data_IF_917730332371
#
_entry.id   IF_917730332371
#
_cell.length_a   1.000
_cell.length_b   1.000
_cell.length_c   1.000
_cell.angle_alpha   90.00
_cell.angle_beta   90.00
_cell.angle_gamma   90.00
#
_symmetry.space_group_name_H-M   'P 1'
#
loop_
_entity.id
_entity.type
_entity.pdbx_description
1 polymer ?
#
# COMPACT_ATOMS: atom_id res chain seq x y z
N UNK A 1 -5.91 40.54 -28.43
CA UNK A 1 -6.39 39.83 -27.13
C UNK A 1 -7.82 39.19 -27.15
N UNK A 2 -8.60 39.84 -27.71
CA UNK A 2 -9.85 38.95 -27.87
C UNK A 2 -9.60 37.18 -28.35
N UNK A 3 -9.14 37.31 -29.54
CA UNK A 3 -8.53 35.82 -29.82
C UNK A 3 -7.91 34.83 -28.90
N UNK A 4 -7.33 35.35 -28.00
CA UNK A 4 -6.42 34.67 -26.91
C UNK A 4 -7.79 34.00 -25.39
N UNK A 5 -7.93 35.37 -25.17
CA UNK A 5 -9.10 35.09 -24.20
C UNK A 5 -10.19 33.91 -24.73
N UNK A 6 -10.85 34.20 -26.10
CA UNK A 6 -11.85 33.42 -26.61
C UNK A 6 -11.03 31.91 -26.79
N UNK A 7 -9.64 31.90 -27.16
CA UNK A 7 -9.52 30.19 -27.14
C UNK A 7 -8.96 29.69 -26.06
N UNK A 8 -8.66 30.79 -24.60
CA UNK A 8 -8.48 29.82 -23.60
C UNK A 8 -9.88 29.69 -23.22
N UNK A 9 -11.08 30.22 -23.50
CA UNK A 9 -12.65 29.69 -22.99
C UNK A 9 -13.12 28.62 -23.97
N UNK A 10 -12.51 28.17 -24.96
CA UNK A 10 -12.67 26.98 -25.63
C UNK A 10 -12.10 26.09 -25.52
N UNK A 11 -10.67 26.20 -24.63
CA UNK A 11 -10.38 25.40 -23.68
C UNK A 11 -10.90 25.03 -22.21
N UNK A 12 -11.60 26.01 -21.98
CA UNK A 12 -12.30 25.57 -20.46
C UNK A 12 -11.77 26.04 -19.32
N UNK A 13 -11.51 27.31 -19.76
CA UNK A 13 -10.56 28.03 -18.46
C UNK A 13 -11.41 29.25 -18.43
N UNK A 14 -11.58 29.13 -17.37
CA UNK A 14 -12.68 30.41 -16.64
C UNK A 14 -11.78 31.46 -16.60
N UNK A 15 -12.89 32.75 -16.49
CA UNK A 15 -12.57 34.22 -15.96
C UNK A 15 -11.23 34.48 -14.65
N UNK A 16 -11.34 33.78 -13.64
CA UNK A 16 -10.72 33.11 -12.44
C UNK A 16 -9.58 32.61 -12.57
N UNK A 17 -9.32 31.40 -13.25
CA UNK A 17 -8.21 31.23 -13.99
C UNK A 17 -7.49 31.96 -14.60
N UNK A 18 -7.82 32.80 -15.34
CA UNK A 18 -7.23 34.02 -16.16
C UNK A 18 -6.34 34.82 -15.19
N UNK A 19 -7.57 35.13 -13.97
CA UNK A 19 -7.37 36.44 -13.26
C UNK A 19 -5.84 35.55 -12.18
N UNK A 20 -5.76 34.34 -11.91
CA UNK A 20 -4.75 33.72 -11.24
C UNK A 20 -3.53 33.90 -11.81
N UNK A 21 -3.41 33.85 -13.50
CA UNK A 21 -2.14 33.81 -14.02
C UNK A 21 -2.55 34.96 -14.99
N UNK A 22 -2.73 36.46 -15.40
CA UNK A 22 -2.87 36.86 -16.12
C UNK A 22 -1.70 37.17 -17.44
N UNK A 23 -0.81 37.06 -17.31
CA UNK A 23 0.64 36.58 -17.92
C UNK A 23 0.27 35.76 -18.98
N UNK A 24 -0.47 34.49 -18.95
CA UNK A 24 -0.82 34.30 -20.29
C UNK A 24 -1.59 34.56 -20.82
N UNK A 25 -2.46 35.63 -20.94
CA UNK A 25 -2.89 36.49 -21.86
C UNK A 25 -1.97 37.61 -22.94
N UNK A 26 -0.55 37.28 -22.69
CA UNK A 26 0.42 38.14 -23.24
C UNK A 26 0.83 36.92 -24.40
N UNK A 27 0.67 35.80 -23.86
CA UNK A 27 1.36 34.33 -25.01
C UNK A 27 0.59 34.52 -26.50
N UNK A 28 0.91 34.26 -27.34
CA UNK A 28 0.56 33.59 -28.87
C UNK A 28 -0.32 32.52 -28.78
N UNK A 29 -1.84 32.66 -29.21
CA UNK A 29 -1.99 31.22 -30.04
C UNK A 29 -1.44 30.56 -30.23
N UNK A 30 -1.21 30.91 -32.06
CA UNK A 30 -0.54 30.51 -32.86
C UNK A 30 0.65 29.95 -32.57
N UNK A 31 1.72 30.94 -32.11
CA UNK A 31 2.79 30.64 -31.50
C UNK A 31 3.76 29.93 -30.55
N UNK A 32 2.92 30.12 -29.57
CA UNK A 32 2.97 29.30 -28.47
C UNK A 32 2.10 28.18 -28.20
N UNK A 33 0.55 28.58 -27.47
CA UNK A 33 -0.20 27.60 -27.08
C UNK A 33 -0.81 26.35 -28.06
N UNK A 34 -0.63 26.88 -29.46
CA UNK A 34 -1.14 25.84 -30.15
C UNK A 34 0.24 24.64 -30.55
N UNK A 35 1.44 25.07 -30.43
CA UNK A 35 2.80 24.15 -30.57
C UNK A 35 2.99 22.97 -29.33
N UNK A 36 2.42 23.99 -27.91
CA UNK A 36 2.51 23.24 -26.76
C UNK A 36 1.85 22.13 -26.70
N UNK A 37 0.58 22.49 -26.92
CA UNK A 37 -0.47 21.16 -26.72
C UNK A 37 -0.04 20.29 -28.00
N UNK A 38 0.08 20.58 -29.27
CA UNK A 38 0.69 19.57 -30.28
C UNK A 38 1.47 19.05 -29.93
N UNK A 39 2.53 19.74 -29.51
CA UNK A 39 3.30 18.37 -28.55
C UNK A 39 3.39 17.61 -27.90
N UNK A 40 2.66 18.02 -26.60
CA UNK A 40 1.65 17.33 -25.55
C UNK A 40 1.01 16.05 -25.96
N UNK A 41 -0.08 16.70 -27.38
CA UNK A 41 -0.56 15.41 -27.82
C UNK A 41 0.49 14.16 -28.99
N UNK A 42 1.65 15.34 -29.18
CA UNK A 42 2.17 13.67 -29.89
C UNK A 42 3.27 13.00 -28.92
N UNK A 43 2.95 13.35 -27.79
CA UNK A 43 3.56 12.27 -26.41
C UNK A 43 2.36 11.34 -26.16
N UNK A 44 0.97 12.11 -25.65
CA UNK A 44 -0.09 11.19 -25.45
C UNK A 44 -0.67 11.69 -24.77
N UNK A 45 -0.35 12.91 -24.60
CA UNK A 45 -1.14 13.89 -23.18
C UNK A 45 -2.80 13.76 -23.57
N UNK A 46 -3.78 13.80 -22.92
CA UNK A 46 -5.30 13.66 -23.44
C UNK A 46 -5.61 15.19 -23.55
N UNK A 47 -6.31 15.36 -24.51
CA UNK A 47 -7.04 16.50 -24.74
C UNK A 47 -7.52 17.41 -23.68
N UNK A 48 -8.49 16.34 -23.32
CA UNK A 48 -9.56 16.73 -22.45
C UNK A 48 -8.67 16.89 -20.90
N UNK A 49 -6.86 16.95 -20.46
CA UNK A 49 -6.85 17.16 -19.40
C UNK A 49 -6.20 18.63 -19.33
N UNK A 50 -6.08 19.00 -21.05
CA UNK A 50 -5.30 20.16 -21.04
C UNK A 50 -5.92 21.82 -20.19
N UNK A 51 -6.97 21.69 -19.60
CA UNK A 51 -7.92 23.19 -19.20
C UNK A 51 -7.18 22.62 -17.78
N UNK A 52 -6.96 21.01 -17.00
CA UNK A 52 -6.50 21.13 -15.60
C UNK A 52 -5.28 21.05 -15.22
N UNK A 53 -4.31 20.81 -16.71
CA UNK A 53 -3.16 20.71 -17.19
C UNK A 53 -2.66 22.47 -16.92
N UNK A 54 -3.41 23.12 -17.57
CA UNK A 54 -2.86 24.95 -17.42
C UNK A 54 -3.73 25.47 -16.09
N UNK A 55 -4.55 24.60 -15.46
CA UNK A 55 -4.96 25.47 -13.85
C UNK A 55 -3.67 25.28 -12.95
N UNK A 56 -2.66 24.23 -13.01
CA UNK A 56 -2.21 23.88 -12.11
C UNK A 56 -0.72 24.64 -12.42
N UNK A 57 -0.42 24.47 -14.19
CA UNK A 57 0.92 24.74 -14.27
C UNK A 57 0.60 25.92 -15.31
N UNK A 58 0.35 27.28 -15.46
CA UNK A 58 -0.55 28.14 -16.51
C UNK A 58 0.54 28.73 -17.32
N UNK A 59 2.23 28.73 -17.00
CA UNK A 59 3.19 29.18 -17.36
C UNK A 59 3.38 28.03 -18.67
N UNK A 60 3.17 26.47 -18.70
CA UNK A 60 3.39 26.13 -19.77
C UNK A 60 3.30 26.20 -20.80
N UNK A 61 2.53 27.57 -21.68
CA UNK A 61 2.16 28.25 -22.83
C UNK A 61 2.32 29.15 -22.77
N UNK A 62 3.79 29.87 -22.42
CA UNK A 62 4.61 30.55 -22.78
C UNK A 62 5.75 30.18 -23.49
N UNK A 63 6.23 30.94 -24.62
CA UNK A 63 7.13 30.18 -25.60
C UNK A 63 8.21 29.81 -25.18
N UNK A 64 9.19 30.27 -24.09
CA UNK A 64 10.05 29.57 -23.82
C UNK A 64 9.92 28.61 -22.85
N UNK A 65 8.84 27.70 -22.81
CA UNK A 65 8.47 26.50 -22.12
C UNK A 65 8.43 24.98 -23.11
N UNK A 66 8.11 25.74 -24.57
CA UNK A 66 8.21 24.27 -25.38
C UNK A 66 9.65 23.48 -25.85
N UNK A 67 10.69 24.85 -25.99
CA UNK A 67 12.34 24.56 -26.67
C UNK A 67 13.14 24.44 -25.29
N UNK A 68 12.93 24.94 -24.26
CA UNK A 68 13.73 25.75 -23.17
C UNK A 68 13.56 24.74 -22.05
N UNK A 69 12.39 23.83 -21.63
CA UNK A 69 11.65 23.11 -20.80
C UNK A 69 11.26 21.88 -21.26
N UNK A 70 10.60 21.40 -22.25
CA UNK A 70 9.33 20.43 -22.46
C UNK A 70 10.13 19.43 -22.27
N UNK A 71 10.70 19.49 -23.33
CA UNK A 71 11.66 18.48 -24.53
C UNK A 71 12.87 17.94 -23.77
N UNK A 72 13.56 19.24 -22.75
CA UNK A 72 15.09 18.56 -21.84
C UNK A 72 13.92 17.81 -20.72
N UNK A 73 13.43 18.54 -20.19
CA UNK A 73 12.79 17.32 -19.16
C UNK A 73 12.01 16.31 -19.17
N UNK A 74 11.74 16.11 -20.82
CA UNK A 74 10.90 15.03 -21.28
C UNK A 74 12.01 13.94 -21.17
N UNK A 75 13.03 14.25 -22.05
CA UNK A 75 14.36 13.44 -22.38
C UNK A 75 14.99 12.98 -20.68
N UNK A 76 14.98 14.02 -19.95
CA UNK A 76 15.40 13.49 -18.54
C UNK A 76 14.73 13.15 -18.09
N UNK A 77 13.29 12.99 -17.84
CA UNK A 77 12.39 11.87 -17.08
C UNK A 77 12.67 10.49 -18.26
N UNK A 78 12.74 10.84 -19.01
CA UNK A 78 13.03 9.24 -20.11
C UNK A 78 14.08 8.24 -19.64
N UNK A 79 15.37 9.03 -18.94
CA UNK A 79 16.78 9.06 -18.92
C UNK A 79 16.88 8.09 -17.49
N UNK A 80 15.69 8.40 -16.80
CA UNK A 80 15.36 8.17 -15.08
C UNK A 80 14.76 6.72 -15.24
N UNK A 81 14.68 6.45 -16.20
CA UNK A 81 13.88 4.53 -16.52
C UNK A 81 12.38 4.85 -16.57
N UNK A 82 11.95 5.94 -16.79
CA UNK A 82 10.17 6.47 -17.14
C UNK A 82 10.31 5.65 -18.20
N UNK A 83 9.00 4.63 -18.72
CA UNK A 83 8.66 4.43 -20.21
C UNK A 83 8.07 5.92 -21.20
N UNK A 84 8.23 5.72 -22.29
CA UNK A 84 7.72 6.60 -23.41
C UNK A 84 6.21 6.70 -22.91
N UNK A 85 5.51 5.52 -22.72
CA UNK A 85 4.01 5.29 -22.75
C UNK A 85 3.73 6.14 -21.30
N UNK A 86 4.66 5.93 -20.08
CA UNK A 86 4.07 6.32 -18.79
C UNK A 86 4.18 7.79 -18.82
N UNK A 87 4.95 8.53 -19.44
CA UNK A 87 5.57 9.75 -19.68
C UNK A 87 4.24 11.29 -19.35
N UNK A 88 2.84 11.11 -20.21
CA UNK A 88 1.87 11.62 -20.36
C UNK A 88 1.12 11.38 -18.85
N UNK A 89 1.20 10.71 -18.25
CA UNK A 89 0.65 10.09 -16.84
C UNK A 89 1.44 11.20 -15.88
N UNK A 90 2.60 11.00 -15.68
CA UNK A 90 2.98 11.89 -14.98
C UNK A 90 3.26 13.27 -15.48
N UNK A 91 3.26 14.03 -16.45
CA UNK A 91 2.95 15.11 -17.02
C UNK A 91 1.50 15.60 -16.63
N UNK A 92 0.67 14.89 -17.16
CA UNK A 92 -0.83 14.79 -16.26
C UNK A 92 -0.95 15.03 -14.86
N UNK A 93 -0.48 14.38 -13.89
CA UNK A 93 -0.30 14.37 -12.46
C UNK A 93 0.50 15.15 -11.90
N UNK A 94 1.88 15.86 -12.60
CA UNK A 94 2.14 16.56 -11.74
C UNK A 94 2.93 17.64 -13.14
N UNK A 95 2.12 18.58 -13.64
CA UNK A 95 2.57 19.53 -15.01
C UNK A 95 3.43 20.73 -14.60
N UNK A 96 3.28 20.89 -13.06
CA UNK A 96 4.63 21.50 -12.47
C UNK A 96 6.32 20.70 -12.62
N UNK A 97 6.28 20.02 -13.23
CA UNK A 97 7.55 19.29 -12.99
C UNK A 97 8.46 19.75 -14.01
N UNK A 98 7.50 20.76 -15.10
CA UNK A 98 8.37 21.20 -16.29
C UNK A 98 8.97 22.74 -15.79
N UNK A 99 8.86 23.01 -14.76
CA UNK A 99 8.88 24.56 -14.18
C UNK A 99 10.47 24.37 -13.52
N UNK A 100 10.60 22.60 -12.97
CA UNK A 100 12.66 22.73 -12.02
C UNK A 100 13.15 22.51 -13.61
N UNK A 101 14.98 22.96 -12.59
CA UNK A 101 15.84 22.90 -12.96
C UNK A 101 16.15 21.36 -13.24
N UNK A 102 17.06 21.16 -14.06
CA UNK A 102 17.41 19.64 -14.44
C UNK A 102 18.60 19.15 -13.45
N UNK A 103 19.24 19.87 -13.31
CA UNK A 103 19.99 20.07 -12.44
C UNK A 103 19.68 20.64 -11.08
N UNK A 104 19.59 20.04 -9.88
CA UNK A 104 19.36 20.57 -8.57
C UNK A 104 18.21 19.76 -7.79
N UNK A 105 17.00 20.05 -8.00
CA UNK A 105 16.18 19.23 -6.86
C UNK A 105 15.82 18.12 -7.30
N UNK A 106 15.53 17.66 -8.99
CA UNK A 106 15.17 16.44 -9.54
C UNK A 106 16.44 15.71 -9.07
N UNK A 107 17.26 15.99 -9.78
CA UNK A 107 18.96 14.82 -9.73
C UNK A 107 19.05 14.61 -7.83
N UNK A 108 18.88 15.80 -7.30
CA UNK A 108 18.96 15.74 -5.76
C UNK A 108 17.86 14.75 -5.32
N UNK A 109 17.00 14.49 -5.40
CA UNK A 109 16.01 13.61 -4.83
C UNK A 109 16.27 12.32 -5.22
N UNK A 110 16.52 11.96 -6.95
CA UNK A 110 17.11 10.52 -7.39
C UNK A 110 18.19 10.12 -6.46
N UNK A 111 18.80 10.89 -6.54
CA UNK A 111 20.52 10.12 -6.37
C UNK A 111 19.99 9.94 -4.66
N UNK A 112 19.44 11.09 -3.61
CA UNK A 112 19.20 10.55 -2.14
C UNK A 112 18.26 9.46 -2.67
N UNK A 113 17.57 8.96 -2.89
CA UNK A 113 16.97 7.30 -3.18
C UNK A 113 17.18 6.30 -3.46
N UNK A 114 18.12 6.56 -4.28
CA UNK A 114 19.35 5.37 -4.82
C UNK A 114 20.71 5.12 -4.09
N UNK A 115 20.59 6.37 -3.33
CA UNK A 115 22.01 6.09 -2.07
C UNK A 115 20.92 5.51 -0.42
N UNK A 116 19.99 5.67 -0.25
CA UNK A 116 18.87 4.86 0.53
C UNK A 116 18.75 3.51 0.25
N UNK A 117 19.21 3.06 -1.03
CA UNK A 117 18.58 2.03 -1.65
C UNK A 117 17.68 1.47 -2.14
N UNK A 118 16.93 2.26 -2.80
CA UNK A 118 16.00 2.25 -3.90
C UNK A 118 16.97 2.07 -5.26
N UNK A 119 16.84 0.88 -5.89
CA UNK A 119 17.03 0.09 -6.81
C UNK A 119 17.07 1.61 -8.35
N UNK A 120 17.96 1.37 -8.99
CA UNK A 120 17.99 2.50 -10.17
C UNK A 120 16.76 1.97 -11.39
N UNK A 121 16.91 0.75 -11.64
CA UNK A 121 15.67 0.29 -12.45
C UNK A 121 14.26 0.44 -11.91
N UNK A 122 14.19 0.96 -10.33
CA UNK A 122 12.53 1.03 -9.97
C UNK A 122 12.16 2.30 -9.82
N UNK A 123 13.42 3.51 -10.08
CA UNK A 123 13.18 4.79 -9.88
C UNK A 123 12.17 4.90 -10.93
N UNK A 124 12.19 4.67 -12.26
CA UNK A 124 10.64 4.81 -13.20
C UNK A 124 9.90 4.88 -12.56
N UNK A 125 9.39 3.67 -12.02
CA UNK A 125 8.06 3.34 -11.49
C UNK A 125 7.64 4.30 -10.62
N UNK A 126 8.61 4.33 -9.46
CA UNK A 126 8.26 5.18 -8.42
C UNK A 126 7.84 6.79 -9.25
N UNK A 127 8.40 7.20 -10.14
CA UNK A 127 8.37 8.41 -10.08
C UNK A 127 6.75 8.57 -10.89
N UNK A 128 6.63 7.63 -12.21
CA UNK A 128 5.48 7.37 -12.33
C UNK A 128 4.17 7.14 -11.55
N UNK A 129 4.48 6.34 -10.03
CA UNK A 129 3.36 6.39 -9.24
C UNK A 129 3.18 8.09 -8.53
N UNK A 130 4.58 8.64 -8.43
CA UNK A 130 4.41 9.68 -7.46
C UNK A 130 5.73 10.88 -7.85
N UNK A 131 5.13 11.96 -9.33
CA UNK A 131 6.21 12.43 -9.64
C UNK A 131 6.73 13.60 -8.55
N UNK A 132 5.30 13.78 -7.36
CA UNK A 132 5.79 15.07 -7.17
C UNK A 132 7.06 14.87 -5.86
N UNK A 133 8.04 13.77 -5.93
CA UNK A 133 9.19 12.92 -5.30
C UNK A 133 10.14 14.39 -6.13
N UNK A 134 10.27 14.68 -7.42
CA UNK A 134 11.23 15.42 -7.89
C UNK A 134 10.95 17.24 -7.62
N UNK A 135 10.01 17.27 -6.87
CA UNK A 135 9.83 18.19 -6.38
C UNK A 135 10.26 18.63 -4.68
N UNK A 136 10.23 17.93 -3.96
CA UNK A 136 10.64 17.74 -3.24
C UNK A 136 12.04 17.75 -2.01
N UNK A 137 12.29 19.03 -1.35
CA UNK A 137 13.33 19.27 -1.11
C UNK A 137 14.01 18.24 0.10
N UNK A 138 14.93 17.24 -0.72
CA UNK A 138 15.83 16.03 0.12
C UNK A 138 15.67 16.56 1.76
N UNK A 139 16.88 17.51 1.81
CA UNK A 139 16.97 17.93 3.48
C UNK A 139 15.86 18.23 4.11
N UNK A 140 14.66 18.44 3.83
CA UNK A 140 13.77 19.25 4.41
C UNK A 140 12.71 18.16 4.74
N UNK A 141 12.49 17.15 3.75
CA UNK A 141 11.91 16.60 3.47
C UNK A 141 11.54 15.04 3.58
N UNK A 142 12.13 14.28 2.46
CA UNK A 142 12.48 13.39 2.32
C UNK A 142 13.66 12.48 3.56
N UNK A 143 15.23 13.77 3.62
CA UNK A 143 15.98 12.91 4.58
C UNK A 143 15.16 13.09 5.92
N UNK A 144 15.03 13.80 6.45
CA UNK A 144 14.06 13.82 8.02
C UNK A 144 13.13 12.67 8.15
N UNK A 145 12.22 12.48 7.37
CA UNK A 145 11.39 11.57 6.82
C UNK A 145 12.08 10.18 7.13
N UNK A 146 12.78 9.64 6.29
CA UNK A 146 13.82 8.64 5.74
C UNK A 146 14.53 8.32 7.59
N UNK A 147 15.18 9.37 8.03
CA UNK A 147 15.52 9.14 9.59
C UNK A 147 14.37 9.12 10.36
N UNK A 148 13.60 9.52 10.50
CA UNK A 148 12.65 9.28 11.50
C UNK A 148 12.30 7.97 11.66
N UNK A 149 11.79 6.49 10.34
CA UNK A 149 11.22 6.11 10.23
C UNK A 149 12.53 5.04 10.46
N UNK A 150 13.70 5.25 10.38
CA UNK A 150 14.42 4.50 10.92
C UNK A 150 14.64 4.97 12.41
N UNK A 151 14.51 5.56 12.99
CA UNK A 151 14.52 5.65 14.66
C UNK A 151 13.61 5.13 14.64
N UNK A 152 12.47 4.48 14.46
CA UNK A 152 11.35 3.56 14.85
C UNK A 152 12.08 2.33 14.89
N UNK A 153 13.08 2.06 14.57
CA UNK A 153 13.76 0.73 14.12
C UNK A 153 13.13 -0.13 13.05
N UNK A 154 13.04 0.45 11.78
CA UNK A 154 12.85 0.04 10.29
C UNK A 154 14.25 0.40 9.46
N UNK A 155 14.92 -0.84 8.92
CA UNK A 155 16.21 -0.93 8.63
C UNK A 155 16.12 0.12 7.07
N UNK A 156 17.07 0.73 7.14
CA UNK A 156 16.98 1.40 6.37
C UNK A 156 16.63 1.58 4.34
N UNK A 157 17.04 0.04 3.93
CA UNK A 157 16.77 -0.74 3.29
C UNK A 157 15.39 -1.44 2.65
N UNK A 158 14.71 -1.66 4.16
CA UNK A 158 13.66 -1.85 4.06
C UNK A 158 12.65 -0.27 4.07
N UNK A 159 13.11 0.86 4.38
CA UNK A 159 12.13 2.12 4.18
C UNK A 159 12.19 2.13 2.80
N UNK A 160 13.41 1.87 2.15
CA UNK A 160 13.54 2.39 0.59
C UNK A 160 12.58 1.55 0.12
N UNK A 161 12.58 0.00 0.20
CA UNK A 161 11.67 -0.49 -0.27
C UNK A 161 9.94 -0.42 0.09
N UNK A 162 10.31 0.51 1.13
CA UNK A 162 8.71 0.74 1.46
C UNK A 162 8.53 1.76 0.49
N UNK A 163 9.58 3.17 0.17
CA UNK A 163 9.12 4.20 -0.80
C UNK A 163 8.98 3.68 -2.04
N UNK A 164 9.93 2.45 -2.23
CA UNK A 164 9.74 1.89 -4.01
C UNK A 164 8.66 1.35 -3.88
N UNK A 165 7.31 0.59 -3.41
CA UNK A 165 6.04 0.23 -3.16
C UNK A 165 4.79 1.31 -3.15
N UNK A 166 5.31 2.08 -2.01
CA UNK A 166 4.32 3.27 -1.83
C UNK A 166 5.26 4.62 -1.61
N UNK A 167 5.53 5.14 -2.88
CA UNK A 167 5.99 6.44 -2.80
C UNK A 167 5.50 7.51 -2.16
N UNK A 168 4.04 7.45 -2.07
CA UNK A 168 2.66 8.62 -1.75
C UNK A 168 3.63 8.79 -0.40
N UNK A 169 3.93 8.38 0.63
CA UNK A 169 3.86 8.37 1.78
C UNK A 169 4.92 9.08 2.35
N UNK A 170 5.57 9.31 1.33
CA UNK A 170 6.33 10.77 1.28
C UNK A 170 5.65 11.81 1.50
N UNK A 171 4.72 12.08 1.07
CA UNK A 171 4.09 13.18 0.93
C UNK A 171 3.09 13.15 2.60
N UNK A 172 3.25 12.53 3.10
CA UNK A 172 2.47 12.74 4.63
C UNK A 172 3.52 14.04 5.47
N UNK A 173 3.28 14.60 6.19
CA UNK A 173 3.36 15.51 6.79
C UNK A 173 3.77 15.05 8.18
N UNK A 174 5.44 15.04 8.72
CA UNK A 174 5.98 14.31 9.20
C UNK A 174 5.25 14.52 10.56
N UNK A 175 5.42 16.27 10.49
CA UNK A 175 5.46 16.44 12.20
C UNK A 175 3.85 16.53 13.10
N UNK A 176 2.76 16.85 12.20
CA UNK A 176 1.24 17.18 11.93
C UNK A 176 0.75 15.66 12.04
N UNK A 177 1.05 15.05 11.02
CA UNK A 177 0.24 13.30 10.68
C UNK A 177 1.15 12.33 11.22
N UNK A 178 2.75 12.07 10.92
CA UNK A 178 3.39 11.04 11.17
C UNK A 178 3.48 10.89 12.67
N UNK A 179 4.42 11.26 13.03
CA UNK A 179 4.42 11.91 14.43
C UNK A 179 3.53 11.47 15.32
N UNK A 180 1.95 12.53 15.67
CA UNK A 180 1.28 11.88 16.29
C UNK A 180 0.17 10.76 16.04
N UNK A 181 0.38 10.15 14.83
CA UNK A 181 -0.41 8.88 14.59
C UNK A 181 0.64 7.53 15.17
N UNK A 182 1.83 7.74 14.92
CA UNK A 182 2.76 6.65 15.84
C UNK A 182 2.76 7.04 17.77
N UNK A 183 2.28 7.86 17.59
CA UNK A 183 1.70 8.06 19.22
C UNK A 183 1.03 8.09 19.46
N UNK A 184 -0.34 7.98 18.75
CA UNK A 184 -1.55 6.98 18.72
C UNK A 184 -1.21 5.87 18.60
N UNK A 185 -0.04 4.90 17.86
CA UNK A 185 -0.53 3.11 18.07
C UNK A 185 -0.32 3.11 19.42
N UNK A 186 1.09 3.45 20.03
CA UNK A 186 2.14 3.69 21.44
C UNK A 186 0.39 3.82 22.52
N UNK A 187 -0.25 4.98 22.48
CA UNK A 187 -1.51 5.02 23.10
C UNK A 187 -2.36 3.57 22.94
N UNK A 188 -2.84 3.21 22.11
CA UNK A 188 -3.75 2.64 22.03
C UNK A 188 -3.05 0.70 22.24
N UNK A 189 -1.74 0.38 23.12
CA UNK A 189 -1.10 -0.24 23.40
C UNK A 189 -0.79 -1.25 22.23
N UNK A 190 0.07 -0.75 20.96
CA UNK A 190 0.51 -1.35 20.41
C UNK A 190 1.99 -0.93 21.07
N UNK A 191 3.01 -2.38 21.03
CA UNK A 191 4.12 -2.27 21.69
C UNK A 191 5.38 -1.80 20.61
N UNK A 192 6.05 -0.72 21.30
CA UNK A 192 7.22 0.04 20.81
C UNK A 192 8.03 -0.96 19.78
N UNK A 193 8.31 -1.92 20.21
CA UNK A 193 9.28 -3.07 19.42
C UNK A 193 8.56 -4.01 18.42
N UNK A 194 7.14 -3.85 18.17
CA UNK A 194 6.51 -3.68 16.97
C UNK A 194 6.01 -2.83 16.10
N UNK A 195 6.09 -1.43 16.52
CA UNK A 195 6.13 -0.21 15.60
C UNK A 195 6.45 -0.63 14.05
N UNK A 196 8.04 -0.61 14.04
CA UNK A 196 8.49 -1.15 12.45
C UNK A 196 7.78 -2.36 11.88
N UNK A 197 7.30 -3.52 12.18
CA UNK A 197 6.76 -3.97 11.81
C UNK A 197 5.19 -3.83 11.21
N UNK A 198 4.11 -2.94 12.09
CA UNK A 198 2.65 -2.60 11.74
C UNK A 198 3.15 -1.62 10.76
N UNK A 199 3.89 -0.39 10.52
CA UNK A 199 4.55 0.78 9.46
C UNK A 199 4.60 -0.05 8.62
N UNK A 200 5.80 -0.97 8.54
CA UNK A 200 5.58 -2.27 7.02
C UNK A 200 4.65 -3.01 6.70
N UNK A 201 3.80 -3.31 7.36
CA UNK A 201 2.78 -3.85 6.81
C UNK A 201 1.87 -3.16 5.94
N UNK A 202 1.37 -1.84 6.83
CA UNK A 202 0.50 -1.19 6.11
C UNK A 202 1.19 0.34 6.59
N UNK A 203 2.32 1.11 5.50
CA UNK A 203 2.48 2.54 5.84
C UNK A 203 1.52 3.18 5.43
N UNK A 204 0.28 3.26 4.81
CA UNK A 204 -0.52 4.45 4.89
C UNK A 204 -1.03 4.50 6.22
N UNK A 205 -1.01 3.83 7.19
CA UNK A 205 -1.63 3.88 8.94
C UNK A 205 -0.47 5.37 9.32
N UNK A 206 0.30 5.30 8.98
CA UNK A 206 1.10 7.18 9.45
C UNK A 206 0.35 8.18 8.99
N UNK A 207 -0.20 8.36 7.81
CA UNK A 207 -0.81 8.99 7.32
C UNK A 207 -2.21 9.17 7.09
N UNK A 208 -3.30 8.42 8.05
CA UNK A 208 -4.35 8.31 8.09
C UNK A 208 -5.08 9.37 9.24
N UNK A 209 -6.06 9.96 9.38
CA UNK A 209 -6.73 10.40 10.24
C UNK A 209 -7.21 9.10 11.35
N UNK A 210 -5.73 8.85 12.06
CA UNK A 210 -5.89 7.68 12.74
C UNK A 210 -6.71 7.37 14.41
N UNK A 211 -6.51 8.53 15.00
CA UNK A 211 -6.84 8.64 16.39
C UNK A 211 -8.40 8.55 16.25
N UNK A 212 -9.62 8.98 15.17
CA UNK A 212 -10.92 8.40 15.41
C UNK A 212 -11.40 7.04 14.78
N UNK A 213 -10.26 6.49 13.80
CA UNK A 213 -10.05 5.25 13.29
C UNK A 213 -9.74 4.45 14.27
N UNK A 214 -9.22 4.49 15.02
CA UNK A 214 -8.44 3.53 16.38
C UNK A 214 -9.63 3.63 17.34
N UNK A 215 -10.11 4.71 17.89
CA UNK A 215 -11.41 4.78 19.18
C UNK A 215 -12.70 4.14 18.14
N UNK A 216 -13.46 4.28 17.08
CA UNK A 216 -13.85 3.71 16.57
C UNK A 216 -14.27 2.02 16.67
N UNK A 217 -13.15 1.27 15.70
CA UNK A 217 -12.44 0.22 15.54
C UNK A 217 -12.19 -0.52 17.31
N UNK A 218 -11.47 -0.01 18.11
CA UNK A 218 -11.85 -0.40 19.49
C UNK A 218 -12.87 -0.33 20.09
N UNK A 219 -14.15 0.54 19.95
CA UNK A 219 -15.37 0.39 20.58
C UNK A 219 -16.02 -0.54 20.10
N UNK A 220 -16.09 -0.76 18.80
CA UNK A 220 -16.54 -1.89 18.03
C UNK A 220 -16.20 -3.16 18.64
N UNK A 221 -14.69 -3.70 18.46
CA UNK A 221 -14.53 -4.93 18.92
C UNK A 221 -14.79 -5.35 20.27
N UNK A 222 -14.75 -3.81 21.12
CA UNK A 222 -15.23 -4.22 22.54
C UNK A 222 -16.73 -4.63 22.63
N UNK A 223 -17.75 -4.04 22.21
CA UNK A 223 -19.02 -4.24 21.91
C UNK A 223 -19.29 -5.24 21.48
N UNK A 224 -18.45 -6.21 20.79
CA UNK A 224 -18.91 -7.66 19.99
C UNK A 224 -18.83 -8.60 20.29
N UNK A 225 -17.26 -8.42 21.04
CA UNK A 225 -16.30 -9.64 21.76
C UNK A 225 -15.69 -9.70 22.96
N UNK A 226 -16.23 -7.85 23.31
CA UNK A 226 -15.40 -7.40 24.75
C UNK A 226 -14.21 -7.88 24.48
N UNK A 227 -13.22 -7.13 24.19
CA UNK A 227 -11.84 -7.10 23.84
C UNK A 227 -11.37 -5.59 24.65
N UNK A 228 -10.51 -6.10 25.41
CA UNK A 228 -9.50 -5.37 26.39
C UNK A 228 -8.88 -4.45 25.43
N UNK A 229 -8.04 -3.15 26.01
CA UNK A 229 -7.15 -2.05 25.18
C UNK A 229 -5.94 -2.98 25.01
N UNK A 230 -5.25 -3.83 25.91
CA UNK A 230 -3.88 -4.42 25.27
C UNK A 230 -3.96 -5.12 24.05
N UNK A 231 -5.46 -6.25 24.62
CA UNK A 231 -5.58 -6.88 23.24
C UNK A 231 -5.60 -6.33 21.93
N UNK A 232 -6.85 -5.60 21.52
CA UNK A 232 -6.90 -4.40 20.39
C UNK A 232 -5.33 -3.83 20.01
N UNK A 233 -4.49 -3.84 20.96
CA UNK A 233 -3.14 -3.40 20.72
C UNK A 233 -2.34 -4.54 19.83
N UNK A 234 -2.53 -6.16 20.13
CA UNK A 234 -2.29 -6.73 19.67
C UNK A 234 -2.77 -7.54 18.27
N UNK A 235 -4.34 -6.92 18.02
CA UNK A 235 -4.84 -6.96 16.97
C UNK A 235 -4.45 -5.96 15.76
N UNK A 236 -3.82 -5.23 16.49
CA UNK A 236 -3.57 -3.86 15.27
C UNK A 236 -1.68 -4.44 15.14
N UNK A 237 -1.30 -5.31 15.98
CA UNK A 237 0.26 -5.25 15.64
C UNK A 237 0.12 -6.77 14.65
N UNK A 238 -0.89 -7.52 14.65
CA UNK A 238 -0.57 -8.51 13.97
C UNK A 238 -1.47 -8.20 12.36
N UNK A 239 -2.66 -7.26 12.53
CA UNK A 239 -2.94 -6.91 11.25
C UNK A 239 -3.74 -5.18 10.75
N UNK A 240 -2.99 -4.58 10.52
CA UNK A 240 -2.91 -2.69 11.33
C UNK A 240 -4.01 -2.52 10.91
N UNK A 241 -4.27 -2.83 9.54
CA UNK A 241 -5.33 -2.92 8.40
C UNK A 241 -7.00 -2.86 9.12
N UNK A 242 -6.76 -3.84 10.44
CA UNK A 242 -8.50 -3.70 11.07
C UNK A 242 -8.95 -2.53 11.11
N UNK A 243 -7.88 -1.10 11.87
CA UNK A 243 -8.78 0.10 11.34
C UNK A 243 -9.33 0.60 10.79
N UNK A 244 -9.33 0.05 9.52
CA UNK A 244 -10.03 0.48 8.09
C UNK A 244 -11.20 -0.39 7.52
N UNK A 245 -11.49 -1.60 8.59
CA UNK A 245 -12.52 -2.32 8.29
C UNK A 245 -13.86 -1.54 8.57
N UNK A 246 -14.98 -2.00 7.68
CA UNK A 246 -16.47 -1.76 7.94
C UNK A 246 -17.07 -2.34 8.80
N UNK A 247 -18.15 -1.77 9.57
CA UNK A 247 -18.45 -2.78 10.64
C UNK A 247 -19.41 -3.42 10.50
N UNK A 248 -19.95 -2.92 9.69
CA UNK A 248 -20.94 -4.25 8.85
C UNK A 248 -20.24 -5.66 8.55
N UNK A 249 -19.39 -5.87 7.93
CA UNK A 249 -18.71 -6.71 7.60
C UNK A 249 -18.06 -7.39 9.21
N UNK A 250 -17.07 -6.95 9.72
CA UNK A 250 -17.19 -7.42 11.09
C UNK A 250 -17.51 -7.91 12.10
N UNK A 251 -19.08 -7.42 11.94
CA UNK A 251 -20.20 -7.75 12.88
C UNK A 251 -20.74 -9.12 12.58
N UNK A 252 -20.95 -9.45 10.71
CA UNK A 252 -21.44 -10.48 10.06
C UNK A 252 -19.87 -11.78 10.30
N UNK A 253 -19.01 -11.67 10.18
CA UNK A 253 -17.96 -12.60 10.47
C UNK A 253 -17.83 -12.97 12.51
N UNK A 254 -18.02 -12.22 13.12
CA UNK A 254 -18.24 -12.62 14.72
C UNK A 254 -19.36 -13.14 14.62
N UNK A 255 -20.79 -12.81 14.26
CA UNK A 255 -22.04 -13.84 14.08
C UNK A 255 -21.89 -14.87 13.98
N UNK A 256 -21.00 -15.58 12.76
CA UNK A 256 -20.66 -16.49 11.84
C UNK A 256 -19.75 -17.13 13.20
N UNK A 257 -19.06 -17.22 13.56
CA UNK A 257 -18.25 -17.76 14.34
C UNK A 257 -19.46 -18.29 15.75
N UNK A 258 -19.75 -17.07 16.03
CA UNK A 258 -20.59 -17.89 17.31
C UNK A 258 -21.77 -18.71 16.57
N UNK A 259 -22.45 -18.37 15.25
CA UNK A 259 -23.56 -19.56 14.76
C UNK A 259 -22.88 -20.85 14.87
N UNK A 260 -21.49 -20.78 14.28
CA UNK A 260 -20.43 -22.23 14.42
C UNK A 260 -20.44 -23.32 15.77
N UNK A 261 -20.61 -22.18 17.08
CA UNK A 261 -20.82 -22.60 18.43
C UNK A 261 -19.99 -21.94 19.17
N UNK A 262 -18.88 -21.56 19.03
CA UNK A 262 -17.88 -20.66 19.23
C UNK A 262 -18.46 -19.58 20.64
N UNK A 263 -17.74 -19.83 21.96
CA UNK A 263 -18.13 -18.66 22.91
C UNK A 263 -17.67 -18.05 22.48
N UNK A 264 -18.37 -16.55 23.12
CA UNK A 264 -17.35 -15.05 23.07
C UNK A 264 -16.28 -15.46 23.56
N UNK A 265 -15.56 -15.91 24.26
CA UNK A 265 -13.81 -16.01 24.79
C UNK A 265 -13.46 -16.66 23.85
N UNK A 266 -13.92 -17.63 23.30
CA UNK A 266 -13.10 -18.50 21.92
C UNK A 266 -13.17 -17.93 20.98
N UNK A 267 -13.80 -16.94 20.49
CA UNK A 267 -14.18 -15.63 19.12
C UNK A 267 -13.01 -14.65 19.43
N UNK A 268 -12.95 -14.01 20.87
CA UNK A 268 -11.96 -12.89 21.24
C UNK A 268 -10.81 -13.75 21.07
N UNK A 269 -10.11 -15.26 21.72
CA UNK A 269 -8.80 -15.56 21.63
C UNK A 269 -8.77 -15.63 20.31
N UNK A 270 -9.08 -16.21 19.46
CA UNK A 270 -9.06 -16.58 17.65
C UNK A 270 -9.15 -15.12 17.24
N UNK A 271 -9.59 -14.05 17.33
CA UNK A 271 -9.54 -12.49 16.67
C UNK A 271 -7.98 -12.17 17.13
N UNK A 272 -7.64 -12.40 18.25
CA UNK A 272 -6.36 -11.50 19.01
C UNK A 272 -5.52 -12.76 18.27
N UNK A 273 -5.28 -13.53 18.01
CA UNK A 273 -4.80 -14.99 17.61
C UNK A 273 -4.85 -14.16 15.83
N UNK A 274 -5.67 -14.05 15.48
CA UNK A 274 -5.80 -13.88 13.80
C UNK A 274 -6.65 -13.26 13.62
N UNK A 275 -6.61 -11.63 13.35
CA UNK A 275 -7.72 -11.03 12.93
C UNK A 275 -8.14 -10.91 11.43
N UNK A 276 -7.32 -11.45 10.90
CA UNK A 276 -7.40 -11.70 9.10
C UNK A 276 -8.49 -12.24 9.03
N UNK A 277 -9.37 -13.20 10.10
CA UNK A 277 -10.79 -13.42 10.28
C UNK A 277 -11.76 -12.35 10.27
N UNK A 278 -11.43 -11.79 10.30
CA UNK A 278 -12.33 -10.43 10.13
C UNK A 278 -12.64 -9.82 8.59
N UNK A 279 -11.87 -10.38 8.10
CA UNK A 279 -11.63 -9.63 6.52
C UNK A 279 -11.63 -10.66 5.41
N UNK A 280 -11.90 -12.17 5.60
CA UNK A 280 -11.94 -13.23 4.82
C UNK A 280 -13.48 -13.13 4.04
N UNK A 281 -13.44 -14.05 2.99
CA UNK A 281 -14.84 -14.40 2.38
C UNK A 281 -15.21 -15.22 3.29
N UNK A 282 -16.50 -14.62 3.92
CA UNK A 282 -17.58 -15.43 4.92
C UNK A 282 -17.88 -17.22 3.92
N UNK A 283 -18.22 -16.67 2.61
CA UNK A 283 -18.62 -17.91 1.92
C UNK A 283 -17.61 -19.01 1.77
N UNK A 284 -16.15 -18.64 1.92
CA UNK A 284 -15.32 -19.68 1.78
C UNK A 284 -15.05 -19.79 3.01
N UNK A 285 -14.99 -19.24 4.04
CA UNK A 285 -14.96 -19.45 5.79
C UNK A 285 -16.18 -20.68 6.16
N UNK A 286 -17.40 -20.71 5.32
CA UNK A 286 -18.30 -21.96 5.80
C UNK A 286 -18.09 -22.89 5.47
N UNK A 287 -17.41 -23.25 4.10
CA UNK A 287 -17.11 -24.17 2.97
C UNK A 287 -16.13 -24.70 3.82
N UNK A 288 -15.02 -24.28 4.37
CA UNK A 288 -13.61 -24.29 5.43
C UNK A 288 -14.20 -25.09 6.59
N UNK A 289 -15.28 -24.33 7.48
CA UNK A 289 -15.80 -24.98 8.51
C UNK A 289 -16.79 -26.20 8.43
N UNK A 290 -17.28 -26.60 7.56
CA UNK A 290 -18.83 -27.27 7.07
C UNK A 290 -18.05 -28.56 6.92
N UNK A 291 -16.16 -28.54 6.71
CA UNK A 291 -15.61 -29.70 5.29
C UNK A 291 -14.48 -29.89 7.20
N UNK A 292 -14.33 -28.93 8.30
CA UNK A 292 -13.55 -29.38 9.16
C UNK A 292 -14.89 -30.28 10.35
N UNK A 293 -16.08 -29.90 10.24
CA UNK A 293 -16.80 -30.66 11.07
C UNK A 293 -17.14 -31.63 10.45
N UNK A 294 -18.02 -31.65 9.56
CA UNK A 294 -18.48 -33.08 8.58
C UNK A 294 -17.54 -34.43 8.20
N UNK A 295 -16.02 -33.67 7.45
CA UNK A 295 -15.24 -34.34 7.13
C UNK A 295 -13.70 -34.99 7.90
N UNK A 296 -13.23 -33.82 8.37
CA UNK A 296 -12.13 -34.34 9.62
C UNK A 296 -12.92 -34.63 11.03
N UNK A 297 -13.88 -34.22 10.98
CA UNK A 297 -14.76 -35.01 12.68
C UNK A 297 -13.54 -34.12 13.65
N UNK A 298 -13.13 -33.33 13.19
CA UNK A 298 -11.96 -32.54 14.87
C UNK A 298 -13.12 -31.51 15.90
N UNK A 299 -12.16 -31.44 16.94
CA UNK A 299 -12.80 -30.64 17.95
C UNK A 299 -12.65 -29.21 17.73
N UNK A 300 -13.97 -28.64 18.21
CA UNK A 300 -13.65 -26.87 17.17
C UNK A 300 -12.80 -25.89 18.73
N UNK A 301 -12.01 -26.79 19.59
CA UNK A 301 -10.64 -26.22 20.38
C UNK A 301 -9.44 -25.84 19.51
N UNK A 302 -9.41 -26.94 18.43
CA UNK A 302 -8.06 -27.38 17.64
C UNK A 302 -8.41 -25.58 16.82
N UNK A 303 -9.68 -25.95 16.60
CA UNK A 303 -9.68 -23.78 15.95
C UNK A 303 -9.29 -22.98 16.29
N UNK A 304 -9.57 -23.08 17.63
CA UNK A 304 -9.55 -21.95 18.71
C UNK A 304 -7.70 -22.03 18.96
N UNK A 305 -7.21 -22.88 18.73
CA UNK A 305 -5.64 -22.85 18.84
C UNK A 305 -5.11 -22.32 17.53
N UNK A 306 -5.72 -23.10 16.33
CA UNK A 306 -5.05 -22.23 15.34
C UNK A 306 -6.18 -21.86 14.36
N UNK A 307 -6.90 -20.91 14.48
CA UNK A 307 -7.78 -19.78 13.44
C UNK A 307 -7.21 -19.65 11.91
N UNK A 308 -5.69 -19.95 11.54
CA UNK A 308 -5.26 -19.44 10.89
C UNK A 308 -5.89 -20.52 9.57
N UNK A 309 -6.10 -21.73 10.17
CA UNK A 309 -7.24 -22.57 9.82
C UNK A 309 -7.90 -21.79 8.49
N UNK A 310 -8.54 -21.00 8.68
CA UNK A 310 -9.21 -20.47 7.71
C UNK A 310 -8.93 -19.36 6.65
N UNK A 311 -7.54 -19.28 6.76
CA UNK A 311 -7.00 -18.48 5.53
C UNK A 311 -6.58 -19.24 4.70
N UNK A 312 -6.11 -20.94 4.69
CA UNK A 312 -5.93 -21.61 3.71
C UNK A 312 -6.99 -22.29 2.89
N UNK A 313 -6.34 -22.53 1.68
CA UNK A 313 -7.39 -23.38 0.59
C UNK A 313 -7.93 -24.31 0.54
N UNK A 314 -9.38 -24.91 0.73
CA UNK A 314 -9.87 -25.84 0.67
C UNK A 314 -9.54 -26.64 0.18
N UNK A 315 -9.39 -26.23 -1.46
CA UNK A 315 -9.30 -27.47 -2.34
C UNK A 315 -7.96 -27.67 -2.42
N UNK A 316 -6.86 -26.76 -2.50
CA UNK A 316 -5.63 -26.72 -2.67
C UNK A 316 -4.68 -27.24 -1.57
N UNK A 317 -5.35 -26.76 -0.75
CA UNK A 317 -4.27 -27.07 0.34
C UNK A 317 -5.06 -28.55 1.38
N UNK A 318 -6.29 -27.87 2.76
CA UNK A 318 -6.58 -28.71 3.02
C UNK A 318 -7.04 -29.87 3.07
N UNK A 319 -8.00 -30.30 1.53
CA UNK A 319 -8.23 -31.43 1.53
C UNK A 319 -6.75 -32.44 1.06
N UNK A 320 -6.36 -31.95 0.06
CA UNK A 320 -5.09 -32.66 -0.14
C UNK A 320 -4.44 -33.06 0.80
N UNK A 321 -3.65 -32.16 2.13
CA UNK A 321 -3.05 -32.81 2.75
C UNK A 321 -3.44 -33.63 4.08
N UNK A 322 -5.17 -33.20 4.29
CA UNK A 322 -5.92 -34.06 5.28
C UNK A 322 -6.04 -35.40 4.62
N UNK A 323 -5.79 -36.15 3.16
CA UNK A 323 -6.46 -37.13 2.70
C UNK A 323 -4.93 -37.78 2.16
N UNK A 324 -3.87 -37.04 3.05
CA UNK A 324 -2.50 -38.06 2.70
C UNK A 324 -2.55 -38.31 4.34
N UNK A 325 -2.53 -37.56 5.43
CA UNK A 325 -2.53 -37.85 6.73
C UNK A 325 -3.47 -38.96 7.17
N UNK A 326 -4.32 -38.73 6.67
CA UNK A 326 -5.72 -40.16 7.26
C UNK A 326 -5.49 -41.26 6.26
N UNK A 327 -4.78 -41.59 5.10
CA UNK A 327 -4.62 -42.44 4.47
C UNK A 327 -3.18 -42.81 5.46
N UNK A 328 -2.11 -42.59 5.55
CA UNK A 328 -1.28 -42.73 6.79
C UNK A 328 -1.12 -43.44 8.01
N UNK A 329 -3.11 -42.84 8.74
CA UNK A 329 -3.07 -42.87 9.94
C UNK A 329 -2.52 -42.21 11.00
N UNK A 330 -1.99 -40.90 10.38
CA UNK A 330 -1.65 -39.99 11.40
C UNK A 330 -2.17 -38.96 12.06
N UNK A 331 -2.12 -38.99 13.65
CA UNK A 331 -2.55 -38.05 14.08
C UNK A 331 -1.77 -36.73 14.41
N UNK A 332 -2.18 -35.74 14.25
CA UNK A 332 -1.31 -34.13 14.36
C UNK A 332 -2.12 -33.00 14.28
N UNK A 333 -1.77 -32.06 15.27
CA UNK A 333 -2.24 -30.53 14.74
C UNK A 333 -2.64 -29.85 13.56
N UNK A 334 -3.27 -29.10 13.64
CA UNK A 334 -3.33 -28.57 12.52
C UNK A 334 -2.31 -27.53 12.16
N UNK A 335 -1.43 -26.48 13.03
CA UNK A 335 -0.38 -25.98 12.30
C UNK A 335 0.74 -26.80 12.18
N UNK A 336 1.01 -28.36 12.65
CA UNK A 336 1.55 -29.35 11.76
C UNK A 336 1.08 -29.65 10.23
N UNK A 337 -0.40 -29.86 10.49
CA UNK A 337 -0.41 -30.36 8.74
C UNK A 337 -0.52 -28.59 8.10
N UNK A 338 -0.90 -27.51 7.92
CA UNK A 338 -1.15 -26.11 7.63
C UNK A 338 0.22 -25.63 7.51
N UNK A 339 0.88 -25.44 8.39
CA UNK A 339 1.64 -24.34 9.00
C UNK A 339 3.52 -24.96 7.94
N UNK A 340 3.42 -25.24 6.81
CA UNK A 340 4.54 -25.39 6.40
C UNK A 340 4.28 -25.29 4.51
N UNK A 341 5.38 -25.08 3.96
CA UNK A 341 5.78 -25.23 2.71
C UNK A 341 5.36 -26.62 1.98
N UNK A 342 4.86 -27.06 0.80
CA UNK A 342 4.24 -28.40 0.17
C UNK A 342 5.61 -29.00 0.07
N UNK A 343 6.82 -28.53 0.09
CA UNK A 343 8.11 -29.70 0.13
C UNK A 343 8.24 -29.93 1.22
N UNK A 344 8.27 -29.25 2.59
CA UNK A 344 8.22 -29.49 3.95
C UNK A 344 7.20 -30.47 4.27
N UNK A 345 5.97 -29.94 3.91
CA UNK A 345 5.24 -31.45 4.19
C UNK A 345 5.12 -32.88 3.48
N UNK A 346 5.43 -32.66 1.87
CA UNK A 346 6.17 -33.90 1.81
C UNK A 346 7.11 -34.62 2.77
N UNK A 347 8.36 -34.14 2.67
CA UNK A 347 9.34 -34.09 3.58
C UNK A 347 8.76 -34.84 4.72
N UNK A 348 8.11 -33.90 6.31
CA UNK A 348 7.13 -34.79 7.18
C UNK A 348 6.32 -35.65 7.33
N UNK A 349 5.57 -35.96 5.91
CA UNK A 349 4.80 -37.19 5.81
C UNK A 349 6.15 -38.34 5.41
N UNK A 350 7.38 -38.36 5.33
CA UNK A 350 8.20 -39.03 4.56
C UNK A 350 8.44 -40.06 6.05
N UNK A 351 8.45 -39.04 7.29
CA UNK A 351 8.84 -39.95 8.46
C UNK A 351 7.39 -40.55 9.10
N UNK A 352 8.20 -41.69 9.80
CA UNK A 352 7.21 -42.91 10.31
C UNK A 352 6.62 -41.86 11.99
N UNK A 353 6.86 -41.15 12.23
CA UNK A 353 6.31 -40.04 13.12
C UNK A 353 6.77 -38.97 13.30
N UNK A 354 5.51 -38.47 14.37
CA UNK A 354 5.69 -37.04 14.19
C UNK A 354 6.32 -36.15 15.09
N UNK A 355 7.56 -35.41 14.85
CA UNK A 355 8.31 -34.95 15.87
C UNK A 355 8.19 -33.85 16.97
N UNK A 356 8.31 -33.50 17.99
CA UNK A 356 7.66 -32.73 18.78
C UNK A 356 7.88 -31.35 18.59
N UNK A 357 9.77 -31.15 18.43
CA UNK A 357 10.28 -29.76 17.50
C UNK A 357 9.37 -29.31 16.16
N UNK A 358 8.77 -29.99 15.65
CA UNK A 358 8.00 -29.67 14.32
C UNK A 358 7.04 -28.50 14.98
N UNK A 359 6.70 -28.49 15.99
CA UNK A 359 4.74 -27.79 16.10
C UNK A 359 5.04 -26.57 16.40
N UNK A 360 6.40 -25.64 16.46
CA UNK A 360 6.28 -24.25 16.37
C UNK A 360 5.94 -23.37 15.71
N UNK A 361 5.30 -22.31 15.53
CA UNK A 361 4.89 -21.43 14.68
C UNK A 361 5.54 -20.25 14.54
N UNK A 362 5.46 -20.37 13.20
CA UNK A 362 6.38 -18.90 12.78
C UNK A 362 5.32 -18.18 12.77
N UNK A 363 6.06 -16.48 12.57
CA UNK A 363 5.56 -15.37 12.94
C UNK A 363 4.63 -15.18 11.29
N UNK A 364 3.44 -14.95 11.29
CA UNK A 364 2.43 -14.42 9.91
C UNK A 364 3.45 -13.28 9.15
N UNK A 365 4.23 -12.67 9.82
CA UNK A 365 4.25 -11.31 8.55
C UNK A 365 6.15 -11.46 9.05
N UNK A 366 7.29 -11.92 8.30
CA UNK A 366 8.67 -11.82 8.65
C UNK A 366 9.36 -10.27 7.45
N UNK A 367 9.56 -9.27 8.34
CA UNK A 367 9.99 -8.05 7.82
C UNK A 367 11.70 -8.54 6.77
N UNK A 368 12.63 -9.68 7.06
CA UNK A 368 13.24 -9.93 6.39
C UNK A 368 13.46 -10.23 4.92
N UNK A 369 11.68 -10.35 4.67
CA UNK A 369 11.02 -10.26 3.45
C UNK A 369 11.23 -9.13 2.44
N UNK A 370 11.45 -8.34 3.21
CA UNK A 370 11.43 -6.58 2.73
C UNK A 370 13.25 -6.71 2.50
N UNK A 371 13.50 -7.27 2.95
CA UNK A 371 15.67 -7.37 2.77
C UNK A 371 16.12 -8.10 1.59
N UNK A 372 15.03 -9.29 1.30
CA UNK A 372 15.37 -10.02 0.78
C UNK A 372 16.01 -10.07 -1.01
N UNK A 373 17.11 -10.40 -1.68
CA UNK A 373 17.85 -10.31 -3.26
C UNK A 373 16.45 -10.45 -4.07
N UNK A 374 16.04 -9.49 -5.02
CA UNK A 374 14.92 -9.41 -5.72
C UNK A 374 15.26 -10.13 -7.04
N UNK A 375 13.91 -11.23 -7.06
CA UNK A 375 13.69 -12.33 -8.08
C UNK A 375 14.06 -11.11 -9.97
N UNK A 376 14.64 -12.31 -10.64
CA UNK A 376 14.55 -11.62 -11.85
C UNK A 376 13.42 -11.16 -12.48
N UNK A 377 12.12 -12.22 -11.57
CA UNK A 377 10.75 -11.65 -13.09
C UNK A 377 9.98 -10.91 -12.09
N UNK A 378 10.43 -9.07 -12.30
CA UNK A 378 9.79 -8.19 -12.65
C UNK A 378 9.00 -7.67 -14.38
N UNK A 379 8.01 -8.79 -13.85
CA UNK A 379 7.06 -8.55 -15.64
C UNK A 379 6.02 -7.39 -14.47
N UNK A 380 6.40 -6.71 -15.42
CA UNK A 380 5.73 -4.70 -14.52
C UNK A 380 4.16 -5.24 -15.71
N UNK A 381 3.53 -5.93 -15.17
CA UNK A 381 1.91 -5.87 -15.09
C UNK A 381 1.75 -4.74 -14.08
N UNK A 382 1.73 -3.73 -14.46
CA UNK A 382 0.95 -2.71 -13.33
C UNK A 382 -0.57 -2.83 -13.40
N UNK A 383 -1.00 -3.40 -12.74
CA UNK A 383 -2.69 -3.33 -12.80
C UNK A 383 -3.26 -1.66 -12.38
N UNK A 384 -4.29 -1.73 -13.50
CA UNK A 384 -5.45 -0.42 -13.30
C UNK A 384 -6.09 -0.25 -12.20
N UNK A 385 -6.33 0.64 -11.67
CA UNK A 385 -7.34 0.65 -10.46
C UNK A 385 -7.07 0.87 -9.30
N UNK A 386 -7.04 1.96 -8.73
CA UNK A 386 -7.58 1.91 -7.27
C UNK A 386 -7.54 3.93 -7.32
N UNK A 387 -9.18 4.02 -8.39
CA UNK A 387 -9.73 5.09 -8.00
C UNK A 387 -10.11 5.28 -6.54
N UNK A 388 -8.74 5.77 -6.14
CA UNK A 388 -8.88 6.40 -4.54
C UNK A 388 -9.96 7.66 -4.35
N UNK A 389 -11.18 7.16 -4.81
CA UNK A 389 -12.60 8.02 -3.79
C UNK A 389 -12.48 8.39 -2.51
N UNK A 390 -11.81 9.23 -1.88
CA UNK A 390 -11.10 9.41 -0.62
C UNK A 390 -12.75 10.52 -0.04
N UNK A 391 -13.96 10.17 0.04
CA UNK A 391 -14.61 11.51 0.89
C UNK A 391 -14.33 10.41 2.53
#
# INVERSE_FOLDING_TARGET
MRERVDFLHILGLTIEDINNYPLVLGCSVKKNMIPVFDYLGKLGVRKSTFTEFLRRYPQAVSMLVLFVDLAPVVKYLQGMDIKPTDIPRVLERYPEVLGFKLEGTMSTSVAYLVGIGVARREIGGVLTRYPEILGMRVGRVIKPFVEYLESLGIPRLAVARLIEKRPHILGFGLKERVKPNVEFLLEFNVRKTLLPSVVAQYPEIIGLDLKPKLLSQQSLLNSIIDIGPEDFGRVVEKMPQVISLSKAPVIKHVDFLKNCGFSLQQVRKMVVGCPQLLALNLDIMKLNFDYFQMVMKRPLDDLVIFPAFFTYGLESTIKPRHRMVAKKGLKCSLAWLLNCSDNKFEERLSYDTIDMEEMETEPSFDMNTLMEPRSDESASDYDEDSDDDYV
#
